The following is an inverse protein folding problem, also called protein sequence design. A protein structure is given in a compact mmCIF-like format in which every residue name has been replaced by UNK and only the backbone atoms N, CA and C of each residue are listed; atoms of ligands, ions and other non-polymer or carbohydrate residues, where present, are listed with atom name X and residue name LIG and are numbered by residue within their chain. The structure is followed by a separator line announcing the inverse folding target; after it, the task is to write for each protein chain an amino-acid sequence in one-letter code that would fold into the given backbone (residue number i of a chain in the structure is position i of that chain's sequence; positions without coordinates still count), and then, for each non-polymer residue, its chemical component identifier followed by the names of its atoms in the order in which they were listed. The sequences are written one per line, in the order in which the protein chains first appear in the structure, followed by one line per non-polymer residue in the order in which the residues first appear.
data_IF_499647364139
#
_entry.id   IF_499647364139
#
_cell.length_a   1.000
_cell.length_b   1.000
_cell.length_c   1.000
_cell.angle_alpha   90.00
_cell.angle_beta   90.00
_cell.angle_gamma   90.00
#
_symmetry.space_group_name_H-M   'P 1'
#
loop_
_entity.id
_entity.type
_entity.pdbx_description
1 polymer ?
#
# COMPACT_ATOMS: atom_id res chain seq x y z
N UNK A 1 9.94 4.78 -6.04
CA UNK A 1 9.81 4.46 -4.90
C UNK A 1 11.22 5.05 -4.59
N UNK A 2 12.87 5.02 -5.33
CA UNK A 2 13.87 6.14 -4.85
C UNK A 2 13.91 7.31 -4.53
N UNK A 3 12.67 7.93 -4.88
CA UNK A 3 12.78 9.52 -4.91
C UNK A 3 11.63 9.57 -3.83
N UNK A 4 10.95 8.79 -3.49
CA UNK A 4 10.44 9.01 -1.97
C UNK A 4 10.97 9.03 -0.95
N UNK A 5 12.16 8.10 -0.65
CA UNK A 5 13.37 7.82 0.13
C UNK A 5 13.94 8.64 -0.06
N UNK A 6 14.45 9.10 -1.16
CA UNK A 6 15.31 10.65 -1.38
C UNK A 6 14.32 11.87 -0.61
N UNK A 7 13.47 12.35 -0.78
CA UNK A 7 12.72 12.86 -0.37
C UNK A 7 12.70 12.88 1.02
N UNK A 8 11.89 11.56 1.95
CA UNK A 8 12.54 11.79 3.06
C UNK A 8 13.54 11.71 3.58
N UNK A 9 14.65 11.46 3.51
CA UNK A 9 15.83 12.21 3.49
C UNK A 9 16.45 13.35 3.85
N UNK A 10 16.20 14.37 2.35
CA UNK A 10 15.82 15.35 2.42
C UNK A 10 15.49 16.09 3.55
N UNK A 11 13.94 16.21 3.44
CA UNK A 11 13.31 16.42 4.84
C UNK A 11 13.96 16.34 6.28
N UNK A 12 14.57 15.21 6.10
CA UNK A 12 15.18 14.77 7.57
C UNK A 12 16.24 15.81 7.96
N UNK A 13 17.12 15.56 6.61
CA UNK A 13 18.27 16.75 6.49
C UNK A 13 17.91 18.10 6.66
N UNK A 14 16.92 18.54 6.93
CA UNK A 14 16.28 19.73 7.04
C UNK A 14 15.65 19.75 8.42
N UNK A 15 15.12 18.75 9.13
CA UNK A 15 14.76 18.84 10.59
C UNK A 15 13.18 18.38 10.83
N UNK A 16 12.43 17.98 9.41
CA UNK A 16 11.09 17.99 9.04
C UNK A 16 10.82 16.37 9.92
N UNK A 17 10.03 16.47 10.70
CA UNK A 17 9.50 15.19 10.54
C UNK A 17 7.54 15.44 10.95
N UNK A 18 7.20 14.29 10.12
CA UNK A 18 5.39 14.25 10.02
C UNK A 18 4.49 14.82 11.51
N UNK A 19 3.22 14.96 11.10
CA UNK A 19 2.51 15.41 11.68
C UNK A 19 1.70 13.95 12.88
N UNK A 20 2.02 13.87 14.21
CA UNK A 20 1.30 12.96 14.76
C UNK A 20 0.30 12.10 14.49
N UNK A 21 -0.66 13.11 14.27
CA UNK A 21 -2.43 12.58 13.45
C UNK A 21 -2.24 11.66 12.06
N UNK A 22 -1.05 11.57 11.51
CA UNK A 22 -0.77 11.06 10.05
C UNK A 22 -0.52 9.78 10.42
N UNK A 23 -1.18 8.51 9.52
CA UNK A 23 -0.74 7.63 9.44
C UNK A 23 0.34 7.21 8.53
N UNK A 24 1.90 7.01 8.01
CA UNK A 24 2.07 6.47 7.37
C UNK A 24 2.47 5.16 7.14
N UNK A 25 2.54 4.46 5.97
CA UNK A 25 2.93 2.95 5.98
C UNK A 25 3.75 2.78 4.58
N UNK A 26 4.80 2.21 4.82
CA UNK A 26 5.29 1.55 3.32
C UNK A 26 5.15 -0.04 3.31
N UNK A 27 4.41 -0.32 2.17
CA UNK A 27 3.69 -1.68 1.94
C UNK A 27 4.61 -2.00 -0.11
N UNK A 28 6.14 -2.82 0.20
CA UNK A 28 6.58 -2.90 -1.19
C UNK A 28 5.97 -4.01 -1.95
N UNK A 29 6.14 -4.20 -2.87
CA UNK A 29 5.06 -4.96 -3.83
C UNK A 29 6.74 -6.22 -3.98
N UNK A 30 7.71 -6.08 -2.99
CA UNK A 30 8.56 -6.96 -3.45
C UNK A 30 9.47 -6.51 -2.45
N UNK A 31 10.42 -7.76 -1.79
CA UNK A 31 11.38 -7.62 -1.09
C UNK A 31 12.60 -6.90 -1.52
N UNK A 32 12.94 -6.77 -3.06
CA UNK A 32 14.01 -5.79 -3.72
C UNK A 32 13.75 -4.54 -3.28
N UNK A 33 12.58 -4.18 -3.20
CA UNK A 33 12.28 -2.74 -2.73
C UNK A 33 13.12 -2.10 -1.42
N UNK A 34 13.01 -3.27 -0.30
CA UNK A 34 14.05 -3.16 0.76
C UNK A 34 15.51 -3.16 0.39
N UNK A 35 15.64 -3.93 -0.27
CA UNK A 35 17.24 -4.00 -0.79
C UNK A 35 17.67 -2.98 -1.28
N UNK A 36 17.03 -2.12 -2.21
CA UNK A 36 17.77 -0.51 -2.46
C UNK A 36 17.86 0.00 -2.29
N UNK A 37 17.10 0.45 -0.99
CA UNK A 37 16.50 1.24 0.23
C UNK A 37 17.61 1.02 1.00
N UNK A 38 17.87 -0.40 1.66
CA UNK A 38 19.17 -0.42 2.43
C UNK A 38 20.39 -0.07 1.94
N UNK A 39 20.59 -0.07 0.78
CA UNK A 39 22.07 0.14 0.19
C UNK A 39 21.70 1.16 -0.71
N UNK A 40 20.58 2.43 -0.33
CA UNK A 40 21.15 3.42 -0.98
C UNK A 40 21.25 4.46 0.56
N UNK A 41 20.98 3.36 1.48
CA UNK A 41 20.90 4.34 3.08
C UNK A 41 19.53 4.89 3.42
N UNK A 42 18.26 4.69 2.50
CA UNK A 42 17.37 5.63 2.51
C UNK A 42 16.08 4.70 4.10
N UNK A 43 16.47 3.51 4.09
CA UNK A 43 15.51 3.08 4.75
C UNK A 43 15.34 3.48 6.31
N UNK A 44 16.22 3.70 6.80
CA UNK A 44 16.50 4.99 7.99
C UNK A 44 15.78 5.78 7.97
N UNK A 45 15.83 6.75 6.59
CA UNK A 45 15.57 7.83 6.02
C UNK A 45 13.34 7.40 6.73
N UNK A 46 13.33 6.82 5.86
CA UNK A 46 11.72 6.54 5.83
C UNK A 46 11.55 5.94 7.07
N UNK A 47 11.99 5.07 7.71
CA UNK A 47 11.36 4.40 8.91
C UNK A 47 11.52 6.15 10.11
N UNK A 48 12.22 6.97 10.05
CA UNK A 48 12.06 7.88 11.00
C UNK A 48 11.15 8.70 10.69
N UNK A 49 10.01 8.83 9.59
CA UNK A 49 9.21 9.28 8.90
C UNK A 49 8.25 8.79 9.44
N UNK A 50 8.40 7.43 10.11
CA UNK A 50 7.07 6.17 9.88
C UNK A 50 6.68 5.62 8.82
N UNK A 51 7.28 5.68 7.77
CA UNK A 51 7.06 4.84 6.32
C UNK A 51 7.80 3.37 6.90
N UNK A 52 7.53 2.64 8.14
CA UNK A 52 8.25 1.30 8.36
C UNK A 52 7.85 0.68 7.54
N UNK A 53 8.57 -0.96 6.69
CA UNK A 53 7.94 -2.04 6.05
C UNK A 53 6.62 -2.71 6.93
N UNK A 54 5.74 -2.33 6.73
CA UNK A 54 4.66 -3.41 7.66
C UNK A 54 4.30 -4.47 6.87
N UNK A 55 4.55 -4.77 5.57
CA UNK A 55 4.41 -6.41 4.29
C UNK A 55 4.47 -6.18 3.12
N UNK A 56 4.69 -7.22 2.87
CA UNK A 56 4.93 -7.23 1.12
C UNK A 56 3.79 -7.67 0.68
N UNK A 57 2.40 -6.69 0.43
CA UNK A 57 1.28 -7.53 -0.56
C UNK A 57 0.64 -6.22 -0.38
N UNK A 58 -0.83 -6.35 -1.00
CA UNK A 58 -1.67 -5.22 -1.46
C UNK A 58 -1.87 -4.32 -0.20
N UNK A 59 -2.03 -4.80 1.18
CA UNK A 59 -2.05 -4.10 2.56
C UNK A 59 -3.17 -2.70 2.16
N UNK A 60 -2.92 -1.28 2.43
CA UNK A 60 -3.73 -0.76 2.11
C UNK A 60 -4.39 -0.02 0.83
N UNK A 61 -3.64 -0.66 -0.19
CA UNK A 61 -4.33 -0.64 -1.80
C UNK A 61 -5.74 -1.21 -1.49
N UNK A 62 -5.93 -2.88 -0.90
CA UNK A 62 -6.91 -3.23 -1.23
C UNK A 62 -8.44 -2.98 0.07
N UNK A 63 -7.60 -2.14 1.37
CA UNK A 63 -8.17 -1.91 2.52
C UNK A 63 -7.71 -2.00 3.30
N UNK A 64 -7.12 -3.06 3.39
CA UNK A 64 -6.62 -3.89 4.65
C UNK A 64 -5.40 -2.67 5.05
N UNK A 65 -5.75 -1.28 5.56
CA UNK A 65 -5.30 -0.40 6.16
C UNK A 65 -5.10 -0.33 7.80
N UNK A 66 -5.56 -1.36 8.40
CA UNK A 66 -5.74 -1.56 9.96
C UNK A 66 -6.45 -0.14 10.41
N UNK A 67 -6.73 -0.38 11.89
CA UNK A 67 -7.74 0.83 12.70
C UNK A 67 -6.47 1.71 12.58
N UNK A 68 -7.05 3.01 12.68
CA UNK A 68 -6.96 4.25 12.95
C UNK A 68 -6.64 4.45 14.62
N UNK A 69 -5.48 5.70 15.25
CA UNK A 69 -5.40 5.71 16.82
C UNK A 69 -7.16 5.75 16.99
N UNK A 70 -7.14 5.50 18.03
CA UNK A 70 -8.71 5.69 19.37
C UNK A 70 -8.82 7.33 19.10
N UNK A 71 -7.38 8.16 19.87
CA UNK A 71 -8.07 9.35 19.85
C UNK A 71 -8.69 10.12 18.22
N UNK A 72 -8.01 9.59 17.24
CA UNK A 72 -7.80 9.89 15.68
C UNK A 72 -9.64 10.00 15.30
N UNK A 73 -9.78 8.73 15.75
CA UNK A 73 -11.18 7.82 15.53
C UNK A 73 -12.14 8.99 15.96
N UNK A 74 -12.11 9.13 17.10
CA UNK A 74 -12.66 9.81 18.40
C UNK A 74 -13.05 10.87 17.91
N UNK A 75 -11.76 12.49 17.78
CA UNK A 75 -11.85 13.25 17.26
C UNK A 75 -12.64 13.31 15.43
N UNK A 76 -12.36 12.41 14.50
CA UNK A 76 -13.16 12.49 13.65
C UNK A 76 -14.70 12.40 13.63
N UNK A 77 -14.96 11.82 14.17
CA UNK A 77 -16.48 11.27 14.74
C UNK A 77 -16.95 12.32 15.80
N UNK A 78 -16.35 12.72 16.39
CA UNK A 78 -17.43 13.84 17.14
C UNK A 78 -17.34 15.41 16.91
N UNK A 79 -15.97 15.73 15.68
CA UNK A 79 -16.33 16.91 15.14
C UNK A 79 -16.63 16.46 13.40
N UNK A 80 -17.15 15.58 13.60
CA UNK A 80 -17.96 15.00 11.56
C UNK A 80 -16.62 15.40 11.07
N UNK A 81 -15.53 15.46 11.02
CA UNK A 81 -14.36 15.84 9.87
C UNK A 81 -14.44 15.09 8.54
N UNK A 82 -13.87 15.74 7.65
CA UNK A 82 -13.84 14.99 6.50
C UNK A 82 -11.98 15.11 5.94
N UNK A 83 -12.02 13.42 7.04
CA UNK A 83 -10.35 13.35 6.89
C UNK A 83 -10.12 12.72 5.32
N UNK A 84 -8.97 12.87 4.64
CA UNK A 84 -8.64 12.15 3.63
C UNK A 84 -7.50 11.38 3.73
N UNK A 85 -7.06 10.11 2.83
CA UNK A 85 -6.20 9.68 2.69
C UNK A 85 -5.23 9.92 0.83
N UNK A 86 -4.08 9.89 1.14
CA UNK A 86 -3.25 9.96 -0.06
C UNK A 86 -2.12 8.73 -0.34
N UNK A 87 -2.38 8.26 -1.64
CA UNK A 87 -1.82 6.74 -1.34
C UNK A 87 -1.12 6.58 -2.97
N UNK A 88 0.09 6.06 -3.07
CA UNK A 88 0.59 5.20 -4.47
C UNK A 88 -0.20 3.86 -5.06
N UNK A 89 -1.38 4.26 -4.73
CA UNK A 89 -2.16 2.67 -5.31
C UNK A 89 -2.62 3.51 -6.41
N UNK A 90 -3.94 2.80 -6.80
CA UNK A 90 -4.45 2.82 -8.40
C UNK A 90 -6.16 3.00 -8.04
N UNK A 91 -6.48 2.98 -7.01
CA UNK A 91 -7.92 2.92 -6.43
C UNK A 91 -8.18 3.95 -5.52
N UNK A 92 -9.34 4.67 -5.28
CA UNK A 92 -9.82 5.87 -4.46
C UNK A 92 -11.13 5.73 -4.24
N UNK A 93 -12.12 5.06 -4.08
CA UNK A 93 -13.74 4.65 -3.93
C UNK A 93 -13.98 5.25 -2.43
N UNK A 94 -14.95 5.97 -1.97
CA UNK A 94 -15.11 5.67 -0.53
C UNK A 94 -15.20 4.97 -0.27
N UNK A 95 -14.62 4.54 1.07
CA UNK A 95 -14.67 3.50 2.13
C UNK A 95 -14.11 2.17 1.46
N UNK A 96 -13.28 2.83 0.23
CA UNK A 96 -12.01 1.57 -0.11
C UNK A 96 -11.19 1.51 0.90
N UNK A 97 -10.17 2.73 1.17
CA UNK A 97 -9.26 2.29 1.71
C UNK A 97 -9.12 2.35 2.87
N UNK A 98 -10.09 3.29 4.37
CA UNK A 98 -10.46 2.95 5.40
C UNK A 98 -11.68 3.55 5.73
N UNK A 99 -12.68 2.80 7.04
CA UNK A 99 -14.29 2.91 6.94
C UNK A 99 -14.36 4.81 7.36
N UNK A 100 -13.17 5.25 8.25
CA UNK A 100 -13.22 6.83 8.55
C UNK A 100 -13.00 7.55 7.48
N UNK A 101 -12.78 7.19 6.31
CA UNK A 101 -11.67 8.01 5.17
C UNK A 101 -12.19 8.50 4.70
N UNK A 102 -13.17 9.56 3.71
CA UNK A 102 -14.22 9.68 3.19
C UNK A 102 -13.64 10.18 1.55
N UNK A 103 -12.10 10.89 1.71
CA UNK A 103 -11.85 11.49 0.69
C UNK A 103 -10.61 11.18 0.41
N UNK A 104 -10.16 10.54 -0.61
CA UNK A 104 -8.86 9.45 -1.33
C UNK A 104 -8.06 10.04 -2.72
N UNK A 105 -6.70 10.01 -2.36
CA UNK A 105 -6.28 10.66 -3.45
C UNK A 105 -5.23 10.00 -3.88
N UNK A 106 -5.01 9.70 -5.22
CA UNK A 106 -4.16 8.89 -5.82
C UNK A 106 -2.71 9.96 -6.09
N UNK A 107 -1.68 9.64 -5.93
CA UNK A 107 -0.49 10.45 -5.78
C UNK A 107 0.75 9.45 -5.65
N UNK A 108 1.42 10.20 -6.67
CA UNK A 108 3.31 9.66 -6.86
C UNK A 108 3.79 9.36 -5.39
N UNK A 109 4.63 8.25 -5.33
CA UNK A 109 5.44 7.77 -3.88
C UNK A 109 5.98 9.31 -3.26
N UNK A 110 6.75 10.37 -3.57
CA UNK A 110 7.01 11.23 -3.12
C UNK A 110 6.24 12.12 -2.76
N UNK A 111 5.19 12.49 -3.60
CA UNK A 111 3.60 13.23 -3.12
C UNK A 111 3.17 12.57 -1.94
N UNK A 112 2.68 11.22 -2.01
CA UNK A 112 2.27 10.58 -0.47
C UNK A 112 3.32 11.09 0.72
N UNK A 113 4.57 11.47 0.46
CA UNK A 113 5.74 11.90 1.61
C UNK A 113 5.52 13.21 1.72
N UNK A 114 5.44 14.32 0.65
CA UNK A 114 5.27 15.30 1.01
C UNK A 114 4.00 15.74 1.52
N UNK A 115 2.97 15.11 1.26
CA UNK A 115 1.33 15.09 2.19
C UNK A 115 1.46 14.92 3.81
N UNK A 116 2.50 13.71 3.70
CA UNK A 116 2.82 13.01 5.18
C UNK A 116 3.46 14.02 6.20
N UNK A 117 4.32 15.03 5.56
CA UNK A 117 4.76 15.89 6.17
C UNK A 117 4.00 17.13 6.23
N UNK A 118 3.48 17.38 5.62
CA UNK A 118 2.19 18.64 5.49
C UNK A 118 1.33 18.46 6.77
N UNK A 119 0.70 16.92 6.79
CA UNK A 119 -0.26 16.48 7.48
C UNK A 119 -1.86 16.96 7.06
N UNK A 120 -1.83 17.79 6.14
CA UNK A 120 -3.09 18.24 5.89
C UNK A 120 -3.25 18.31 4.22
N UNK A 121 -4.45 18.58 3.91
CA UNK A 121 -4.75 18.13 2.05
C UNK A 121 -4.95 19.68 1.47
N UNK A 122 -5.22 20.62 2.34
CA UNK A 122 -5.37 21.90 1.97
C UNK A 122 -4.11 22.76 1.68
N UNK A 123 -3.19 22.03 1.42
CA UNK A 123 -1.77 22.81 1.26
C UNK A 123 -1.79 23.23 -0.03
N UNK A 124 -1.19 24.66 -0.26
CA UNK A 124 -0.49 24.87 -1.72
C UNK A 124 1.17 24.47 -1.97
N UNK A 125 1.51 23.68 -1.93
CA UNK A 125 2.84 23.19 -2.31
C UNK A 125 3.69 24.32 -2.76
N UNK A 126 3.39 25.24 -3.73
CA UNK A 126 3.50 26.43 -4.55
C UNK A 126 3.77 27.88 -3.65
N UNK A 127 3.15 27.31 -2.82
CA UNK A 127 3.17 29.10 -1.58
C UNK A 127 3.13 28.87 -0.55
N UNK A 128 2.67 27.51 0.59
CA UNK A 128 3.22 27.09 1.46
C UNK A 128 4.34 25.96 2.02
N UNK A 129 4.62 27.03 3.46
CA UNK A 129 6.01 26.05 3.36
C UNK A 129 5.38 24.31 3.86
N UNK A 130 5.87 23.34 3.51
CA UNK A 130 5.79 22.04 3.66
C UNK A 130 6.29 21.86 5.06
N UNK A 131 6.85 23.03 5.90
CA UNK A 131 7.24 22.58 7.46
C UNK A 131 7.98 23.50 7.59
N UNK A 132 9.49 24.08 8.93
CA UNK A 132 9.66 24.71 9.28
C UNK A 132 11.09 23.87 9.95
N UNK A 133 12.25 24.21 9.77
CA UNK A 133 13.44 23.86 10.55
C UNK A 133 13.25 24.22 12.12
N UNK A 134 14.42 23.16 12.63
CA UNK A 134 14.52 23.68 14.34
C UNK A 134 14.66 25.28 14.25
N UNK A 135 15.78 26.23 13.27
CA UNK A 135 15.84 27.32 13.80
C UNK A 135 14.61 27.92 13.22
N UNK A 136 12.89 27.51 12.83
CA UNK A 136 11.66 28.30 12.30
C UNK A 136 11.84 28.47 10.96
N UNK A 137 12.79 28.25 10.45
CA UNK A 137 12.80 28.93 8.54
C UNK A 137 11.57 28.22 7.81
N UNK A 138 10.91 28.57 7.52
CA UNK A 138 10.17 28.08 6.18
C UNK A 138 10.95 26.63 5.24
N UNK A 139 10.48 25.79 5.44
CA UNK A 139 10.70 24.71 4.29
C UNK A 139 10.02 24.64 2.95
N UNK A 140 10.14 24.87 2.10
CA UNK A 140 9.31 24.71 0.73
C UNK A 140 9.01 23.11 0.48
N UNK A 141 8.31 22.71 -0.69
CA UNK A 141 8.29 21.32 -1.14
C UNK A 141 9.65 20.85 -2.56
N UNK A 142 9.61 22.23 -3.02
CA UNK A 142 11.01 22.36 -3.85
C UNK A 142 12.66 22.36 -3.32
N UNK A 143 12.56 23.04 -2.41
CA UNK A 143 13.87 22.70 -1.41
C UNK A 143 14.44 21.44 -0.94
N UNK A 144 13.11 20.27 -0.86
CA UNK A 144 13.71 18.96 -0.60
C UNK A 144 12.89 17.90 -2.07
N UNK A 145 12.63 18.54 -2.88
CA UNK A 145 12.33 17.97 -4.24
C UNK A 145 13.48 17.06 -4.67
N UNK A 146 13.88 15.71 -5.14
CA UNK A 146 15.11 15.16 -5.11
C UNK A 146 15.02 15.26 -6.80
N UNK A 147 16.44 15.92 -7.57
CA UNK A 147 16.18 15.86 -8.86
C UNK A 147 16.54 14.43 -9.70
N UNK A 148 16.06 14.80 -11.07
CA UNK A 148 15.90 13.45 -11.79
C UNK A 148 17.47 12.93 -11.78
N UNK A 149 18.65 13.98 -11.86
CA UNK A 149 19.97 13.69 -11.45
C UNK A 149 20.46 12.67 -10.75
N UNK A 150 20.19 13.16 -9.67
CA UNK A 150 19.93 12.54 -8.06
C UNK A 150 19.65 11.47 -8.25
N UNK A 151 18.27 10.84 -8.48
CA UNK A 151 17.25 9.94 -8.79
C UNK A 151 18.10 8.89 -9.85
N UNK A 152 17.74 9.25 -10.72
CA UNK A 152 19.23 8.99 -11.47
C UNK A 152 20.63 7.83 -11.06
N UNK A 153 21.53 8.86 -10.55
CA UNK A 153 22.79 8.24 -9.65
C UNK A 153 22.14 7.57 -8.77
N UNK A 154 21.04 7.66 -7.75
CA UNK A 154 20.90 6.45 -6.68
C UNK A 154 20.34 5.50 -7.18
N UNK A 155 19.72 5.33 -8.10
CA UNK A 155 18.65 3.78 -8.89
C UNK A 155 20.16 3.37 -9.67
N UNK A 156 21.11 3.78 -10.73
CA UNK A 156 22.31 3.22 -10.92
C UNK A 156 23.61 2.93 -10.09
N UNK A 157 23.33 3.18 -8.84
CA UNK A 157 24.56 3.10 -7.67
C UNK A 157 23.91 1.57 -7.06
N UNK A 158 22.60 1.52 -7.08
CA UNK A 158 21.95 0.44 -6.18
C UNK A 158 21.35 -0.45 -6.52
N UNK A 159 20.93 -0.41 -7.77
CA UNK A 159 20.00 -1.60 -8.88
C UNK A 159 21.13 -2.24 -9.34
N UNK A 160 21.31 -3.63 -9.18
CA UNK A 160 22.15 -4.58 -10.28
C UNK A 160 20.70 -5.62 -10.09
N UNK A 161 21.13 -6.16 -11.53
CA UNK A 161 20.39 -7.70 -11.98
C UNK A 161 20.60 -8.44 -10.55
N UNK A 162 21.51 -8.97 -10.30
CA UNK A 162 22.24 -9.61 -9.09
C UNK A 162 21.08 -9.65 -7.92
N UNK A 163 20.88 -8.38 -7.54
CA UNK A 163 20.21 -8.34 -6.65
C UNK A 163 18.33 -8.97 -6.76
N UNK A 164 17.82 -8.78 -8.50
CA UNK A 164 16.88 -9.64 -8.10
C UNK A 164 17.24 -11.08 -7.91
N UNK A 165 18.34 -11.66 -9.07
CA UNK A 165 18.53 -13.39 -8.80
C UNK A 165 18.49 -13.43 -7.60
N UNK A 166 19.65 -12.93 -6.46
CA UNK A 166 19.79 -13.28 -5.15
C UNK A 166 18.11 -12.88 -4.17
N UNK A 167 17.78 -12.20 -4.63
CA UNK A 167 16.23 -12.02 -3.56
C UNK A 167 14.70 -13.49 -4.08
N UNK A 168 15.26 -13.82 -5.38
CA UNK A 168 14.34 -14.92 -5.87
C UNK A 168 14.75 -15.58 -6.01
N UNK A 169 16.07 -15.93 -5.53
CA UNK A 169 16.54 -17.62 -5.59
C UNK A 169 15.86 -18.54 -4.55
N UNK A 170 15.44 -18.03 -3.49
CA UNK A 170 14.55 -18.66 -2.42
C UNK A 170 12.78 -18.33 -2.19
N UNK A 171 12.12 -17.70 -3.21
CA UNK A 171 10.86 -17.23 -3.10
C UNK A 171 10.02 -18.38 -2.68
N UNK A 172 10.65 -19.50 -3.18
CA UNK A 172 9.45 -20.66 -2.86
C UNK A 172 9.73 -21.20 -1.35
N UNK A 173 10.35 -20.70 -0.68
CA UNK A 173 11.14 -21.43 0.55
C UNK A 173 10.99 -20.83 2.00
N UNK A 174 9.90 -20.84 2.44
CA UNK A 174 8.73 -20.13 3.23
C UNK A 174 8.36 -21.30 4.67
N UNK A 175 9.67 -21.56 5.76
CA UNK A 175 9.43 -22.54 6.79
C UNK A 175 7.53 -22.58 7.12
N UNK A 176 6.99 -21.01 7.88
CA UNK A 176 5.76 -21.35 7.71
C UNK A 176 4.95 -21.97 7.08
N UNK A 177 5.65 -21.81 5.52
CA UNK A 177 4.26 -21.93 4.56
C UNK A 177 4.51 -23.75 4.31
N UNK A 178 6.18 -24.52 4.50
CA UNK A 178 5.97 -25.50 4.47
C UNK A 178 5.48 -26.59 5.52
N UNK A 179 5.31 -25.66 6.82
CA UNK A 179 5.00 -26.39 7.88
C UNK A 179 3.17 -26.63 7.94
N UNK A 180 2.50 -26.33 6.78
CA UNK A 180 1.37 -26.19 6.84
C UNK A 180 1.08 -27.49 6.67
N UNK A 181 -0.25 -28.67 7.01
CA UNK A 181 -0.60 -30.03 6.69
C UNK A 181 -1.37 -29.33 5.85
N UNK A 182 -1.41 -30.82 5.16
CA UNK A 182 -1.90 -30.96 3.20
C UNK A 182 -2.18 -32.32 3.42
N UNK A 183 -3.37 -32.85 3.36
CA UNK A 183 -3.24 -34.01 2.19
C UNK A 183 -3.36 -34.41 1.06
N UNK A 184 -2.55 -35.52 0.85
CA UNK A 184 -1.89 -35.87 -1.12
C UNK A 184 -3.49 -36.47 -1.34
N UNK A 185 -3.80 -35.85 -2.45
CA UNK A 185 -4.94 -35.81 -3.35
C UNK A 185 -5.40 -35.37 -4.79
N UNK A 186 -5.34 -35.78 -5.61
CA UNK A 186 -5.84 -34.60 -6.97
C UNK A 186 -7.27 -34.56 -6.76
N UNK A 187 -8.43 -34.38 -5.66
CA UNK A 187 -9.24 -34.00 -5.71
C UNK A 187 -9.96 -32.74 -3.92
N UNK A 188 -9.74 -31.96 -3.76
CA UNK A 188 -9.92 -31.54 -2.95
C UNK A 188 -11.10 -32.05 -1.73
N UNK A 189 -10.52 -32.43 -0.67
CA UNK A 189 -11.34 -32.81 0.56
C UNK A 189 -12.32 -31.57 1.29
N UNK A 190 -13.50 -31.45 0.58
CA UNK A 190 -14.32 -30.08 0.98
C UNK A 190 -15.09 -30.66 2.50
N UNK A 191 -14.71 -29.71 3.14
CA UNK A 191 -15.78 -29.86 4.51
C UNK A 191 -16.65 -29.13 4.77
N UNK A 192 -17.80 -29.91 4.53
CA UNK A 192 -19.25 -28.64 4.50
C UNK A 192 -19.42 -28.34 5.86
N UNK A 193 -18.33 -28.42 6.65
CA UNK A 193 -18.35 -27.38 8.07
C UNK A 193 -17.51 -25.80 8.14
N UNK A 194 -16.77 -26.01 6.66
CA UNK A 194 -16.06 -25.21 6.74
C UNK A 194 -16.73 -23.91 6.15
N UNK A 195 -16.74 -22.22 7.28
CA UNK A 195 -16.94 -21.65 6.88
C UNK A 195 -15.86 -20.60 5.56
N UNK A 196 -14.90 -21.41 6.06
CA UNK A 196 -14.31 -20.48 4.71
C UNK A 196 -14.04 -21.13 3.45
N UNK A 197 -14.38 -22.73 3.18
CA UNK A 197 -14.50 -23.32 1.27
C UNK A 197 -15.55 -23.77 1.41
N UNK A 198 -16.30 -23.73 0.39
CA UNK A 198 -17.70 -24.27 0.29
C UNK A 198 -17.98 -24.92 -0.87
N UNK A 199 -18.67 -26.45 -1.44
CA UNK A 199 -18.50 -26.60 -2.72
C UNK A 199 -19.93 -26.06 -3.28
N UNK A 200 -19.19 -25.57 -4.71
CA UNK A 200 -20.19 -24.53 -5.14
C UNK A 200 -21.49 -25.36 -5.57
N UNK A 201 -22.67 -25.09 -5.09
CA UNK A 201 -24.07 -25.92 -5.17
C UNK A 201 -24.14 -26.08 -6.83
N UNK A 202 -23.82 -24.81 -7.78
CA UNK A 202 -24.44 -25.07 -9.33
C UNK A 202 -23.82 -26.09 -9.76
N UNK A 203 -22.89 -26.88 -9.62
CA UNK A 203 -21.86 -28.05 -9.75
C UNK A 203 -21.86 -29.41 -8.79
N UNK A 204 -22.57 -29.17 -8.55
CA UNK A 204 -23.79 -30.40 -8.05
C UNK A 204 -24.67 -30.87 -9.12
N UNK A 205 -23.90 -32.17 -9.87
CA UNK A 205 -25.69 -32.52 -11.17
C UNK A 205 -25.43 -32.11 -12.39
N UNK A 206 -23.86 -31.66 -12.43
CA UNK A 206 -23.59 -31.18 -13.93
C UNK A 206 -24.14 -32.70 -14.86
N UNK A 207 -24.61 -33.10 -15.32
CA UNK A 207 -24.55 -34.00 -16.33
C UNK A 207 -23.52 -33.95 -17.51
N UNK A 208 -22.64 -34.60 -17.93
CA UNK A 208 -21.74 -34.62 -18.95
C UNK A 208 -22.14 -33.48 -20.69
N UNK A 209 -23.41 -33.75 -20.62
CA UNK A 209 -23.98 -33.90 -21.72
C UNK A 209 -24.93 -32.55 -21.61
N UNK A 210 -25.20 -31.92 -20.55
CA UNK A 210 -25.98 -30.37 -20.68
C UNK A 210 -25.58 -29.28 -21.26
N UNK A 211 -24.51 -29.47 -22.39
CA UNK A 211 -24.57 -27.42 -22.73
C UNK A 211 -25.90 -27.02 -23.14
N UNK A 212 -26.02 -26.46 -22.53
CA UNK A 212 -27.50 -25.36 -22.52
C UNK A 212 -28.03 -25.18 -23.86
N UNK A 213 -28.71 -25.78 -25.08
CA UNK A 213 -28.94 -26.11 -26.35
C UNK A 213 -29.94 -24.34 -26.66
N UNK A 214 -29.82 -23.61 -25.90
CA UNK A 214 -30.37 -22.26 -26.09
C UNK A 214 -29.55 -21.18 -25.12
N UNK A 215 -28.86 -20.24 -26.07
CA UNK A 215 -27.39 -19.38 -24.98
C UNK A 215 -28.71 -18.48 -24.08
N UNK A 216 -29.88 -18.54 -24.24
CA UNK A 216 -30.65 -17.32 -23.25
C UNK A 216 -30.65 -18.20 -22.26
N UNK A 217 -30.28 -18.93 -21.75
CA UNK A 217 -30.93 -19.83 -20.25
C UNK A 217 -29.65 -19.64 -19.23
N UNK A 218 -28.68 -19.43 -19.90
CA UNK A 218 -26.86 -19.17 -19.49
C UNK A 218 -27.30 -17.83 -18.74
N UNK A 219 -28.14 -17.20 -19.18
CA UNK A 219 -28.31 -15.16 -18.18
C UNK A 219 -28.47 -15.57 -16.65
N UNK A 220 -28.50 -16.97 -15.54
CA UNK A 220 -29.09 -16.78 -14.77
C UNK A 220 -27.56 -17.07 -13.67
N UNK A 221 -26.60 -17.11 -14.15
CA UNK A 221 -25.51 -17.72 -13.17
C UNK A 221 -24.37 -16.62 -12.99
N UNK A 222 -24.15 -15.52 -13.92
CA UNK A 222 -23.36 -14.27 -13.49
C UNK A 222 -24.16 -13.30 -12.70
N UNK A 223 -24.00 -13.44 -11.60
CA UNK A 223 -24.90 -12.04 -10.47
C UNK A 223 -23.42 -11.06 -10.89
N UNK A 224 -23.35 -9.90 -11.92
CA UNK A 224 -22.94 -9.10 -11.83
C UNK A 224 -22.77 -8.43 -10.11
N UNK A 225 -22.13 -8.59 -9.55
CA UNK A 225 -21.81 -7.75 -8.45
C UNK A 225 -21.35 -6.43 -8.65
N UNK A 226 -22.12 -5.69 -9.45
CA UNK A 226 -21.80 -4.01 -9.95
C UNK A 226 -22.46 -4.02 -8.66
N UNK A 227 -21.35 -3.22 -7.58
CA UNK A 227 -21.34 -2.64 -6.24
C UNK A 227 -21.98 -1.04 -7.17
N UNK A 228 -22.99 -0.46 -6.44
CA UNK A 228 -23.51 0.79 -6.55
C UNK A 228 -22.24 1.76 -6.70
#
# INVERSE_FOLDING_TARGET
MVAAGLLARNARDRGLSIKPWVKPSLAPGSRVVTEYYDAAGLTEDLDALGFSVVGYGCTTCIGNSGPLDEEIETAVDEANLVVGSVLSGNRNFEGRIHQKVKANYLASPPLVVAYALAGNLDIDFSNDPIGHTSSGEPVMLADIWPSDAEIRSTVDGVIDPEMFKRRYEDILSEPRWDAIPSEAGSLYGWDDSSPMSAFLPSSRGSSPNQLPSNPSTARGCWSRSAIP
#
